data_IF_249474361390
#
_entry.id   IF_249474361390
#
_cell.length_a   1.000
_cell.length_b   1.000
_cell.length_c   1.000
_cell.angle_alpha   90.00
_cell.angle_beta   90.00
_cell.angle_gamma   90.00
#
_symmetry.space_group_name_H-M   'P 1'
#
loop_
_entity.id
_entity.type
_entity.pdbx_description
1 polymer ?
#
# COMPACT_ATOMS: atom_id res chain seq x y z
N UNK A 1 18.52 6.37 -0.01
CA UNK A 1 17.91 7.00 0.87
C UNK A 1 17.45 5.87 2.34
N UNK A 2 16.65 5.46 2.41
CA UNK A 2 16.01 4.67 2.96
C UNK A 2 16.63 3.10 2.86
N UNK A 3 17.03 2.80 2.27
CA UNK A 3 18.41 1.23 2.44
C UNK A 3 19.42 2.00 3.50
N UNK A 4 19.87 2.81 3.40
CA UNK A 4 21.54 3.42 3.78
C UNK A 4 21.13 3.64 5.29
N UNK A 5 19.64 3.59 5.73
CA UNK A 5 19.39 3.83 7.18
C UNK A 5 19.63 2.35 8.15
N UNK A 6 18.78 1.50 7.16
CA UNK A 6 18.95 0.14 7.64
C UNK A 6 19.72 -0.81 7.72
N UNK A 7 20.83 -0.78 6.74
CA UNK A 7 22.29 -0.96 6.87
C UNK A 7 23.25 -0.38 7.78
N UNK A 8 22.83 1.13 8.11
CA UNK A 8 23.48 1.10 9.12
C UNK A 8 22.88 0.70 10.58
N UNK A 9 21.85 0.97 10.36
CA UNK A 9 21.40 -0.18 12.30
C UNK A 9 21.67 -1.11 12.30
N UNK A 10 21.91 -2.18 11.63
CA UNK A 10 22.13 -3.49 11.33
C UNK A 10 23.58 -3.66 12.19
N UNK A 11 24.42 -2.95 11.50
CA UNK A 11 25.41 -3.21 12.20
C UNK A 11 25.44 -2.89 13.34
N UNK A 12 24.85 -1.61 14.37
CA UNK A 12 24.64 -1.39 15.50
C UNK A 12 24.26 -2.28 16.42
N UNK A 13 23.05 -3.24 15.70
CA UNK A 13 22.40 -4.46 16.35
C UNK A 13 23.62 -5.86 16.38
N UNK A 14 24.38 -6.01 15.24
CA UNK A 14 25.43 -6.98 15.47
C UNK A 14 26.72 -6.60 16.68
N UNK A 15 26.89 -5.01 16.58
CA UNK A 15 27.80 -4.84 17.81
C UNK A 15 27.17 -4.68 19.34
N UNK A 16 25.93 -4.65 19.10
CA UNK A 16 24.86 -4.70 20.70
C UNK A 16 24.91 -3.71 21.25
N UNK A 17 25.17 -2.72 20.46
CA UNK A 17 24.97 -1.11 20.61
C UNK A 17 24.13 -0.55 20.52
N UNK A 18 23.13 0.12 21.78
CA UNK A 18 22.33 1.08 21.55
C UNK A 18 22.36 2.72 20.70
N UNK A 19 21.88 2.71 19.74
CA UNK A 19 22.01 4.01 18.96
C UNK A 19 21.48 4.93 19.49
N UNK A 20 21.82 6.16 18.99
CA UNK A 20 21.27 7.26 19.55
C UNK A 20 20.50 7.94 18.21
N UNK A 21 19.24 7.47 18.45
CA UNK A 21 18.21 7.89 17.11
C UNK A 21 17.77 9.14 16.73
N UNK A 22 18.37 9.95 17.37
CA UNK A 22 18.00 11.70 16.97
C UNK A 22 19.45 11.99 16.65
N UNK A 23 20.78 11.58 16.81
CA UNK A 23 21.87 12.03 16.14
C UNK A 23 21.82 10.95 14.56
N UNK A 24 21.46 10.20 14.47
CA UNK A 24 21.48 9.34 13.26
C UNK A 24 20.07 9.94 12.61
N UNK A 25 19.01 10.14 12.69
CA UNK A 25 17.95 10.85 12.49
C UNK A 25 18.81 12.56 11.45
N UNK A 26 19.54 13.28 12.21
CA UNK A 26 19.59 13.94 11.55
C UNK A 26 21.10 13.94 10.66
N UNK A 27 22.01 12.94 10.43
CA UNK A 27 22.80 12.85 9.61
C UNK A 27 22.63 11.94 8.73
N UNK A 28 20.82 11.38 8.19
CA UNK A 28 20.41 10.76 7.13
C UNK A 28 19.29 12.06 6.92
N UNK A 29 19.08 12.74 7.44
CA UNK A 29 17.62 13.35 7.01
C UNK A 29 16.31 12.52 7.54
N UNK A 30 16.41 12.01 8.41
CA UNK A 30 15.26 11.17 8.39
C UNK A 30 14.09 11.39 9.68
N UNK A 31 13.18 10.87 9.98
CA UNK A 31 12.17 11.07 11.42
C UNK A 31 12.82 9.96 12.59
N UNK A 32 13.42 10.41 13.15
CA UNK A 32 14.11 9.62 14.30
C UNK A 32 12.52 7.93 15.15
N UNK A 33 11.87 8.16 14.70
CA UNK A 33 10.53 6.82 14.53
C UNK A 33 11.02 5.98 13.80
N UNK A 34 11.43 6.59 12.02
CA UNK A 34 11.96 5.61 11.34
C UNK A 34 13.27 5.25 11.41
N UNK A 35 14.12 5.67 12.20
CA UNK A 35 15.04 5.05 12.77
C UNK A 35 15.17 3.85 13.33
N UNK A 36 14.64 4.19 14.90
CA UNK A 36 14.24 3.45 15.81
C UNK A 36 13.38 2.11 15.06
N UNK A 37 12.42 2.26 14.31
CA UNK A 37 11.46 1.48 13.66
C UNK A 37 12.83 0.12 12.80
N UNK A 38 13.36 1.19 12.10
CA UNK A 38 14.83 0.08 11.44
C UNK A 38 15.41 -0.57 12.41
N UNK A 39 15.68 -0.06 13.63
CA UNK A 39 16.58 -0.69 14.31
C UNK A 39 16.07 -2.15 15.21
N UNK A 40 14.53 -1.79 15.19
CA UNK A 40 13.60 -2.67 15.86
C UNK A 40 13.66 -4.16 14.55
N UNK A 41 13.36 -3.71 13.53
CA UNK A 41 13.67 -4.55 12.33
C UNK A 41 14.19 -5.30 12.25
N UNK A 42 15.86 -4.30 12.71
CA UNK A 42 17.04 -5.31 12.12
C UNK A 42 17.43 -6.46 13.30
N UNK A 43 16.65 -6.02 14.45
CA UNK A 43 16.52 -6.87 15.72
C UNK A 43 15.89 -8.01 15.57
N UNK A 44 15.15 -7.79 14.64
CA UNK A 44 14.04 -9.09 15.14
C UNK A 44 13.94 -9.87 13.57
N UNK A 45 15.01 -9.40 12.70
CA UNK A 45 15.03 -10.01 11.88
C UNK A 45 14.28 -10.48 10.66
N UNK A 46 13.04 -9.81 10.89
CA UNK A 46 11.75 -9.29 10.33
C UNK A 46 11.96 -8.62 9.00
N UNK A 47 11.70 -8.69 7.88
CA UNK A 47 11.23 -7.60 6.71
C UNK A 47 9.87 -7.98 6.76
N UNK A 48 9.40 -6.87 7.51
CA UNK A 48 7.57 -6.59 7.73
C UNK A 48 7.55 -5.72 6.30
N UNK A 49 7.21 -6.53 5.89
CA UNK A 49 6.72 -6.30 3.82
C UNK A 49 5.13 -5.41 4.56
N UNK A 50 5.23 -4.10 4.45
CA UNK A 50 3.96 -3.61 4.20
C UNK A 50 3.09 -4.11 3.79
N UNK A 51 1.83 -5.30 3.70
CA UNK A 51 0.80 -5.57 2.74
C UNK A 51 0.02 -4.31 2.67
N UNK A 52 0.19 -3.81 1.65
CA UNK A 52 -0.84 -2.53 1.30
C UNK A 52 -1.85 -2.77 0.89
N UNK A 53 -2.91 -2.47 1.15
CA UNK A 53 -4.30 -3.69 1.60
C UNK A 53 -4.54 -2.92 0.25
N UNK A 54 -4.77 -4.24 -0.72
CA UNK A 54 -4.99 -3.64 -1.91
C UNK A 54 -6.48 -3.49 -1.95
N UNK A 55 -7.50 -2.48 -1.93
CA UNK A 55 -8.37 -2.03 -1.72
C UNK A 55 -9.37 -2.40 -3.60
N UNK A 56 -10.08 -3.50 -3.46
CA UNK A 56 -10.84 -3.39 -4.97
C UNK A 56 -11.40 -2.74 -4.82
N UNK A 57 -11.53 -1.85 -5.93
CA UNK A 57 -13.16 -1.52 -6.37
C UNK A 57 -14.16 -2.20 -6.46
N UNK A 58 -15.40 -1.50 -6.33
CA UNK A 58 -16.62 -1.84 -6.51
C UNK A 58 -16.86 -2.57 -8.20
N UNK A 59 -16.37 -2.05 -8.70
CA UNK A 59 -16.18 -2.13 -10.05
C UNK A 59 -15.85 -3.18 -10.55
N UNK A 60 -14.28 -3.92 -9.87
CA UNK A 60 -13.32 -4.93 -10.47
C UNK A 60 -14.08 -5.96 -10.81
N UNK A 61 -15.28 -6.51 -10.39
CA UNK A 61 -16.15 -7.33 -10.55
C UNK A 61 -16.77 -7.89 -12.13
N UNK A 62 -16.83 -6.13 -12.71
CA UNK A 62 -18.11 -5.92 -13.67
C UNK A 62 -17.36 -5.51 -14.82
N UNK A 63 -15.85 -4.90 -14.68
CA UNK A 63 -14.95 -4.43 -15.64
C UNK A 63 -15.44 -5.20 -17.08
N UNK A 64 -15.47 -6.52 -17.43
CA UNK A 64 -15.71 -6.84 -18.10
C UNK A 64 -17.01 -6.59 -18.84
N UNK A 65 -18.16 -7.14 -18.34
CA UNK A 65 -19.32 -6.60 -18.75
C UNK A 65 -19.72 -5.75 -18.75
N UNK A 66 -18.98 -4.58 -18.30
CA UNK A 66 -19.15 -2.97 -18.66
C UNK A 66 -18.84 -2.60 -20.06
N UNK A 67 -17.53 -3.24 -20.45
CA UNK A 67 -16.32 -3.24 -21.99
C UNK A 67 -17.48 -3.94 -22.91
N UNK A 68 -17.95 -4.92 -22.60
CA UNK A 68 -19.12 -5.93 -23.64
C UNK A 68 -20.21 -4.78 -23.77
N UNK A 69 -20.69 -4.41 -22.99
CA UNK A 69 -21.97 -3.72 -23.54
C UNK A 69 -21.92 -2.38 -23.61
N UNK A 70 -20.64 -1.30 -23.22
CA UNK A 70 -19.96 -0.80 -23.80
C UNK A 70 -19.67 -0.30 -25.25
N UNK A 71 -19.21 -1.91 -25.69
CA UNK A 71 -18.80 -1.95 -26.91
C UNK A 71 -19.81 -2.63 -28.12
N UNK A 72 -21.08 -2.74 -27.35
CA UNK A 72 -22.24 -3.36 -27.93
C UNK A 72 -23.23 -1.63 -28.13
N UNK A 73 -22.74 -0.70 -27.73
CA UNK A 73 -23.17 0.73 -27.68
C UNK A 73 -24.46 0.49 -26.95
N UNK A 74 -24.70 0.15 -26.04
CA UNK A 74 -25.46 0.54 -24.45
C UNK A 74 -25.13 1.54 -23.68
N UNK A 75 -26.00 2.46 -23.57
CA UNK A 75 -25.69 3.22 -23.04
C UNK A 75 -25.14 3.17 -21.52
N UNK A 76 -24.74 4.33 -20.98
CA UNK A 76 -24.39 4.23 -19.32
C UNK A 76 -25.88 3.50 -18.33
N UNK A 77 -26.57 4.42 -18.44
CA UNK A 77 -28.00 3.64 -18.00
C UNK A 77 -28.16 2.50 -17.93
N UNK A 78 -28.31 2.28 -18.95
CA UNK A 78 -28.75 0.65 -19.02
C UNK A 78 -27.55 -0.36 -18.90
N UNK A 79 -25.88 -0.15 -18.90
CA UNK A 79 -25.19 -0.75 -18.02
C UNK A 79 -25.14 -0.45 -16.75
N UNK A 80 -25.62 0.10 -16.05
CA UNK A 80 -25.91 0.15 -14.71
C UNK A 80 -27.15 -0.48 -13.93
N UNK A 81 -28.04 -0.44 -15.00
CA UNK A 81 -29.29 -0.90 -14.19
C UNK A 81 -29.14 -2.52 -13.99
N UNK A 82 -28.70 -3.35 -15.54
CA UNK A 82 -28.15 -4.30 -15.85
C UNK A 82 -26.96 -4.98 -14.51
N UNK A 83 -26.13 -3.97 -14.02
CA UNK A 83 -24.71 -4.46 -13.30
C UNK A 83 -25.50 -4.16 -11.60
N UNK A 84 -26.83 -3.87 -11.53
CA UNK A 84 -27.86 -3.71 -10.33
C UNK A 84 -28.46 -4.68 -10.39
N UNK A 85 -29.06 -5.30 -10.84
CA UNK A 85 -29.55 -6.60 -11.05
C UNK A 85 -28.70 -7.84 -11.23
N UNK A 86 -27.39 -7.66 -11.22
CA UNK A 86 -26.11 -8.49 -10.88
C UNK A 86 -25.58 -8.28 -9.74
N UNK A 87 -26.35 -7.42 -8.20
CA UNK A 87 -26.11 -7.28 -7.54
C UNK A 87 -24.88 -6.87 -7.28
N UNK A 88 -24.52 -5.41 -8.10
CA UNK A 88 -24.35 -3.91 -7.70
C UNK A 88 -24.56 -3.19 -6.66
N UNK A 89 -23.20 -2.74 -6.25
CA UNK A 89 -24.03 -1.96 -4.41
C UNK A 89 -23.69 -0.75 -4.48
N UNK A 90 -22.77 -0.02 -5.90
CA UNK A 90 -22.39 1.38 -5.90
C UNK A 90 -23.46 2.11 -6.43
N UNK A 91 -23.00 3.45 -6.43
CA UNK A 91 -24.24 4.78 -6.94
C UNK A 91 -23.72 4.38 -8.99
N UNK A 92 -24.58 4.90 -9.79
CA UNK A 92 -25.15 5.33 -11.11
C UNK A 92 -23.49 6.06 -11.47
N UNK A 93 -23.14 7.17 -10.63
CA UNK A 93 -21.91 7.74 -11.07
C UNK A 93 -20.36 7.37 -11.02
N UNK A 94 -20.65 6.35 -10.61
CA UNK A 94 -19.23 4.98 -10.63
C UNK A 94 -18.85 4.51 -11.87
N UNK A 95 -20.13 3.87 -12.58
CA UNK A 95 -20.23 3.38 -13.47
C UNK A 95 -19.94 4.31 -14.87
#
# INVERSE_FOLDING_TARGET
>A
MGKDVYERMKYFVVEKIKPNYSAIARQYGVDPRTVKTAYLRAQNGETIVRNQRKRRSKLDGFQDIIKDKYTAGCSARAIYDFIVEKGFTGKYTIV
#
